data_IF_910423158137
#
_entry.id   IF_910423158137
#
_cell.length_a   1.000
_cell.length_b   1.000
_cell.length_c   1.000
_cell.angle_alpha   90.00
_cell.angle_beta   90.00
_cell.angle_gamma   90.00
#
_symmetry.space_group_name_H-M   'P 1'
#
loop_
_entity.id
_entity.type
_entity.pdbx_description
1 polymer ?
#
# COMPACT_ATOMS: atom_id res chain seq x y z
N UNK A 1 1.58 21.76 22.88
CA UNK A 1 1.94 21.58 21.32
C UNK A 1 2.56 20.50 21.03
N UNK A 2 1.98 19.79 19.79
CA UNK A 2 3.27 18.80 19.78
C UNK A 2 4.89 18.92 19.07
N UNK A 3 5.68 18.18 19.83
CA UNK A 3 6.96 17.98 19.56
C UNK A 3 7.66 16.81 18.56
N UNK A 4 7.74 17.61 16.99
CA UNK A 4 8.03 17.29 15.91
C UNK A 4 9.59 16.70 16.20
N UNK A 5 10.29 15.73 15.91
CA UNK A 5 11.78 15.33 15.64
C UNK A 5 11.31 14.71 14.32
N UNK A 6 12.18 15.14 13.10
CA UNK A 6 12.16 14.72 11.74
C UNK A 6 13.40 13.88 11.74
N UNK A 7 13.12 12.53 11.41
CA UNK A 7 14.15 11.70 10.91
C UNK A 7 14.22 11.38 9.34
N UNK A 8 15.38 11.22 8.77
CA UNK A 8 15.21 11.53 7.10
C UNK A 8 15.62 9.59 7.33
N UNK A 9 14.67 9.04 6.18
CA UNK A 9 14.71 7.72 5.91
C UNK A 9 15.75 7.65 4.51
N UNK A 10 16.33 6.73 3.74
CA UNK A 10 16.80 6.48 2.78
C UNK A 10 18.04 6.75 2.26
N UNK A 11 19.05 7.22 3.08
CA UNK A 11 20.37 7.29 3.27
C UNK A 11 21.29 6.20 4.58
N UNK A 12 22.15 5.37 3.59
CA UNK A 12 22.51 4.34 4.75
C UNK A 12 22.66 4.74 5.93
N UNK A 13 22.38 3.67 7.01
CA UNK A 13 22.70 3.75 8.25
C UNK A 13 21.76 5.31 9.24
N UNK A 14 20.74 5.58 8.13
CA UNK A 14 19.92 6.56 8.83
C UNK A 14 18.53 5.63 9.52
N UNK A 15 18.25 4.53 9.05
CA UNK A 15 17.29 3.57 9.83
C UNK A 15 17.83 3.03 10.86
N UNK A 16 18.97 2.41 11.04
CA UNK A 16 19.81 2.34 12.44
C UNK A 16 19.41 3.28 13.40
N UNK A 17 20.06 4.59 13.13
CA UNK A 17 19.92 5.93 14.03
C UNK A 17 18.71 5.90 14.30
N UNK A 18 17.48 6.10 13.36
CA UNK A 18 16.12 6.05 14.24
C UNK A 18 15.41 5.12 14.90
N UNK A 19 15.81 4.26 14.85
CA UNK A 19 16.07 2.88 15.93
C UNK A 19 16.47 3.41 17.04
N UNK A 20 17.50 4.06 17.14
CA UNK A 20 18.26 4.49 18.30
C UNK A 20 17.40 5.57 19.07
N UNK A 21 17.13 6.62 18.52
CA UNK A 21 16.40 7.39 18.74
C UNK A 21 15.28 7.22 18.90
N UNK A 22 14.63 6.25 18.51
CA UNK A 22 13.13 6.18 19.00
C UNK A 22 13.07 5.17 20.75
N UNK A 23 14.43 4.24 20.80
CA UNK A 23 14.73 3.67 21.89
C UNK A 23 14.75 4.91 23.30
N UNK A 24 15.40 5.83 22.45
CA UNK A 24 15.71 7.46 23.91
C UNK A 24 14.54 7.87 24.17
N UNK A 25 14.11 8.09 23.14
CA UNK A 25 13.14 9.44 22.64
C UNK A 25 11.38 8.79 23.36
N UNK A 26 11.64 7.81 22.81
CA UNK A 26 10.25 6.83 23.54
C UNK A 26 8.53 7.81 22.61
N UNK A 27 8.32 8.53 21.64
CA UNK A 27 7.35 9.05 21.14
C UNK A 27 6.39 8.26 21.09
N UNK A 28 4.96 8.72 21.51
CA UNK A 28 3.70 8.89 21.64
C UNK A 28 3.30 8.10 20.27
N UNK A 29 3.76 8.75 19.22
CA UNK A 29 3.37 8.31 17.64
C UNK A 29 4.24 8.48 16.57
N UNK A 30 4.00 7.56 15.77
CA UNK A 30 4.99 8.00 14.36
C UNK A 30 4.30 7.99 12.94
N UNK A 31 5.04 9.12 12.63
CA UNK A 31 4.04 9.19 10.89
C UNK A 31 5.88 8.37 10.07
N UNK A 32 4.79 7.68 9.38
CA UNK A 32 5.81 7.41 7.87
C UNK A 32 5.21 6.74 7.05
N UNK A 33 5.79 6.35 6.11
CA UNK A 33 4.93 5.18 5.42
C UNK A 33 4.39 3.28 5.89
N UNK A 34 3.66 2.80 5.56
CA UNK A 34 3.36 1.36 6.29
C UNK A 34 4.60 0.50 6.44
N UNK A 35 5.80 0.17 4.85
CA UNK A 35 6.26 -0.61 3.96
C UNK A 35 7.49 0.15 5.41
N UNK A 36 8.13 1.47 5.43
CA UNK A 36 9.16 1.93 6.18
C UNK A 36 8.71 1.52 7.83
N UNK A 37 7.26 1.31 7.76
CA UNK A 37 7.30 0.79 9.45
C UNK A 37 8.10 0.08 9.52
N UNK A 38 6.83 -1.71 8.77
CA UNK A 38 7.97 -2.53 9.02
C UNK A 38 9.52 -2.91 8.70
N UNK A 39 10.45 -1.99 8.18
CA UNK A 39 11.91 -2.05 7.30
C UNK A 39 12.40 -1.61 8.89
N UNK A 40 11.43 -0.53 9.91
CA UNK A 40 12.69 -0.23 10.89
C UNK A 40 11.79 -1.39 12.25
N UNK A 41 11.07 -1.95 11.94
CA UNK A 41 11.38 -3.39 12.98
C UNK A 41 11.89 -4.11 12.60
N UNK A 42 12.00 -4.30 11.83
CA UNK A 42 13.31 -5.47 11.28
C UNK A 42 14.60 -4.85 11.88
N UNK A 43 15.17 -3.60 11.37
CA UNK A 43 16.73 -2.77 11.63
C UNK A 43 16.18 -2.77 12.98
N UNK A 44 15.35 -2.59 14.03
CA UNK A 44 14.89 -2.84 15.15
C UNK A 44 15.49 -4.08 15.88
N UNK A 45 14.88 -5.06 15.31
CA UNK A 45 15.55 -6.82 15.80
C UNK A 45 17.03 -6.78 15.34
N UNK A 46 16.85 -6.84 14.67
CA UNK A 46 18.73 -6.88 14.01
C UNK A 46 20.24 -5.91 14.61
N UNK A 47 19.28 -4.75 15.27
CA UNK A 47 20.19 -3.89 16.43
C UNK A 47 19.41 -4.41 18.18
N UNK A 48 19.25 -5.78 17.98
CA UNK A 48 18.55 -6.31 19.45
C UNK A 48 17.50 -5.80 20.18
N UNK A 49 16.64 -4.81 19.46
CA UNK A 49 15.68 -3.63 20.40
C UNK A 49 14.33 -4.11 19.64
N UNK A 50 13.54 -4.68 20.56
CA UNK A 50 11.94 -5.19 20.76
C UNK A 50 11.52 -3.38 20.02
N UNK A 51 10.74 -3.72 18.99
CA UNK A 51 9.50 -2.34 18.38
C UNK A 51 8.55 -1.80 19.45
N UNK A 52 8.06 -2.64 20.60
CA UNK A 52 7.38 -2.45 21.54
C UNK A 52 8.22 -1.48 22.59
N UNK A 53 9.01 -1.55 22.67
CA UNK A 53 10.15 -0.65 23.65
C UNK A 53 10.19 0.90 23.21
N UNK A 54 9.51 1.16 21.85
CA UNK A 54 9.43 2.34 21.51
C UNK A 54 8.60 3.51 22.36
N UNK A 55 7.35 2.30 22.82
CA UNK A 55 6.08 3.26 23.84
C UNK A 55 5.37 4.14 22.84
N UNK A 56 5.34 3.32 21.25
CA UNK A 56 4.47 4.26 20.29
C UNK A 56 2.94 3.94 20.67
N UNK A 57 2.15 4.64 21.14
CA UNK A 57 0.66 4.47 20.87
C UNK A 57 -0.36 4.76 19.83
N UNK A 58 0.27 5.50 18.94
CA UNK A 58 -0.87 5.25 17.74
C UNK A 58 0.36 5.58 15.96
N UNK A 59 0.81 4.83 15.18
CA UNK A 59 0.98 4.57 13.78
C UNK A 59 -0.01 5.63 13.00
N UNK A 60 0.84 7.02 12.27
CA UNK A 60 -0.38 6.92 11.28
C UNK A 60 0.51 7.24 9.97
N UNK A 61 -0.48 6.72 8.72
CA UNK A 61 0.42 6.34 7.60
C UNK A 61 -0.09 7.61 6.41
N UNK A 62 1.03 7.70 5.61
CA UNK A 62 0.32 8.37 4.06
C UNK A 62 1.44 7.97 3.11
N UNK A 63 1.27 8.06 1.81
CA UNK A 63 2.08 7.68 0.54
C UNK A 63 2.15 6.45 -0.17
N UNK A 64 1.43 5.64 0.27
CA UNK A 64 1.17 4.50 -0.03
C UNK A 64 -0.17 3.43 0.37
N UNK A 65 -0.72 2.57 -0.53
CA UNK A 65 -1.62 1.43 0.53
C UNK A 65 -0.71 0.87 1.33
N UNK A 66 -1.77 0.20 2.83
CA UNK A 66 -1.54 -0.37 3.92
C UNK A 66 -2.14 -0.20 5.29
N UNK A 67 -2.47 1.07 5.37
CA UNK A 67 -3.28 1.41 6.40
C UNK A 67 -4.45 0.97 7.20
N UNK A 68 -4.74 1.30 5.44
CA UNK A 68 -6.29 0.47 5.73
C UNK A 68 -7.15 -1.25 4.90
N UNK A 69 -5.20 -2.11 4.74
CA UNK A 69 -5.23 -2.87 4.37
C UNK A 69 -5.14 -3.97 5.52
N UNK A 70 -6.18 -4.62 5.80
CA UNK A 70 -5.95 -5.58 6.97
C UNK A 70 -4.99 -6.19 7.61
N UNK A 71 -4.31 -7.36 6.64
CA UNK A 71 -2.98 -7.59 6.94
C UNK A 71 -1.74 -7.01 7.12
N UNK A 72 -1.95 -5.56 6.54
CA UNK A 72 -0.43 -4.83 6.92
C UNK A 72 -0.51 -4.46 8.05
N UNK A 73 -1.83 -3.65 8.16
CA UNK A 73 -2.16 -3.01 9.24
C UNK A 73 -1.72 -4.35 11.11
N UNK A 74 -2.50 -4.99 10.87
CA UNK A 74 -2.59 -5.90 11.92
C UNK A 74 -1.34 -6.42 12.09
N UNK A 75 -0.48 -6.54 11.46
CA UNK A 75 1.15 -6.91 11.11
C UNK A 75 1.59 -5.61 11.94
N UNK A 76 1.30 -4.45 11.47
CA UNK A 76 2.42 -3.56 12.26
C UNK A 76 1.73 -3.15 13.58
N UNK A 77 0.01 -3.42 14.09
CA UNK A 77 -0.28 -3.48 15.33
C UNK A 77 0.47 -4.07 15.86
N UNK A 78 0.67 -5.29 15.31
CA UNK A 78 1.06 -6.87 16.34
C UNK A 78 2.65 -6.24 16.70
N UNK A 79 3.72 -5.73 15.91
CA UNK A 79 4.93 -5.27 15.76
C UNK A 79 5.10 -4.51 16.53
N UNK A 80 4.41 -3.33 16.75
CA UNK A 80 4.47 -2.08 17.70
C UNK A 80 3.65 -2.36 19.29
N UNK A 81 2.43 -2.66 19.13
CA UNK A 81 1.76 -2.81 19.90
C UNK A 81 0.69 -1.14 20.19
N UNK A 82 0.62 -0.65 18.94
CA UNK A 82 0.17 0.46 18.71
C UNK A 82 -1.22 0.69 17.91
N UNK A 83 -1.95 1.43 17.69
CA UNK A 83 -3.33 1.54 16.69
C UNK A 83 -2.40 1.55 15.66
N UNK A 84 -3.01 1.32 14.56
CA UNK A 84 -2.62 2.12 13.15
C UNK A 84 -3.55 3.03 12.67
N UNK A 85 -3.72 4.25 12.01
CA UNK A 85 -4.54 5.04 11.90
C UNK A 85 -4.37 5.49 10.03
N UNK A 86 -4.58 5.28 8.93
CA UNK A 86 -4.97 5.43 7.20
C UNK A 86 -5.10 6.92 7.45
N UNK A 87 -4.42 7.67 6.46
CA UNK A 87 -4.39 8.97 5.98
C UNK A 87 -3.82 9.49 4.50
N UNK A 88 -4.32 10.80 4.64
CA UNK A 88 -3.48 11.00 3.17
C UNK A 88 -3.98 10.96 1.58
N UNK A 89 -4.08 11.68 0.79
CA UNK A 89 -4.09 11.74 -0.36
C UNK A 89 -2.99 11.95 -1.16
N UNK A 90 -2.99 13.31 -1.64
CA UNK A 90 -1.82 13.90 -2.38
C UNK A 90 -1.05 15.06 -1.91
N UNK A 91 0.26 15.22 -2.30
CA UNK A 91 1.29 16.40 -1.86
C UNK A 91 0.46 17.81 -2.31
N UNK A 92 0.10 17.76 -3.73
CA UNK A 92 -0.62 18.93 -4.16
C UNK A 92 -2.15 18.88 -3.66
N UNK A 93 -2.67 18.44 -3.08
CA UNK A 93 -3.95 18.78 -1.99
C UNK A 93 -3.49 19.11 -0.15
N UNK A 94 -2.35 19.12 0.14
CA UNK A 94 -2.22 19.67 1.07
C UNK A 94 -3.36 20.58 1.85
N UNK A 95 -3.89 20.42 2.72
CA UNK A 95 -3.71 19.71 3.95
C UNK A 95 -4.06 17.97 3.46
N UNK A 96 -3.51 17.27 3.02
CA UNK A 96 -3.09 15.94 2.45
C UNK A 96 -4.25 14.78 3.18
N UNK A 97 -4.00 15.32 4.79
CA UNK A 97 -4.78 14.66 6.19
C UNK A 97 -6.10 14.93 5.90
N UNK A 98 -6.82 15.24 4.79
CA UNK A 98 -7.95 15.86 4.87
C UNK A 98 -9.15 14.46 4.64
N UNK A 99 -8.49 13.22 4.17
CA UNK A 99 -8.31 11.76 4.13
C UNK A 99 -8.40 11.54 5.56
N UNK A 100 -8.86 11.05 6.33
CA UNK A 100 -7.84 10.29 7.64
C UNK A 100 -8.92 9.41 8.45
N UNK A 101 -8.39 8.38 8.80
CA UNK A 101 -9.47 7.31 9.91
C UNK A 101 -9.06 8.21 11.45
N UNK A 102 -9.43 8.03 12.47
CA UNK A 102 -9.70 7.95 13.62
C UNK A 102 -9.78 7.07 14.90
N UNK A 103 -9.76 7.31 15.89
CA UNK A 103 -9.31 5.80 16.69
C UNK A 103 -10.12 5.28 16.85
N UNK A 104 -11.16 5.37 16.42
CA UNK A 104 -12.21 3.98 16.25
C UNK A 104 -13.16 3.79 15.13
N UNK A 105 -12.36 4.84 13.83
CA UNK A 105 -13.13 4.10 12.10
C UNK A 105 -11.80 3.51 11.43
N UNK A 106 -11.82 2.17 10.93
CA UNK A 106 -11.39 1.61 9.70
C UNK A 106 -11.54 2.50 8.55
N UNK A 107 -10.39 2.73 7.75
CA UNK A 107 -10.26 3.89 6.81
C UNK A 107 -10.09 4.97 7.00
N UNK A 108 -10.54 5.46 5.85
CA UNK A 108 -10.60 6.91 6.03
C UNK A 108 -11.31 7.92 6.15
N UNK A 109 -11.70 8.77 6.87
CA UNK A 109 -12.83 9.49 7.13
C UNK A 109 -13.07 10.84 6.27
N UNK A 110 -13.63 11.82 5.17
CA UNK A 110 -13.20 12.35 4.31
C UNK A 110 -13.90 14.15 4.80
N UNK A 111 -12.70 14.61 5.32
CA UNK A 111 -13.23 15.91 6.48
C UNK A 111 -12.89 17.27 5.34
N UNK A 112 -14.95 16.99 4.27
CA UNK A 112 -15.43 17.55 3.51
C UNK A 112 -15.17 19.13 3.45
N UNK A 113 -15.14 20.22 4.93
CA UNK A 113 -14.79 21.62 5.16
C UNK A 113 -13.63 21.79 5.16
N UNK A 114 -12.46 20.74 4.92
CA UNK A 114 -11.29 21.11 4.42
C UNK A 114 -10.80 21.11 3.19
N UNK A 115 -10.72 20.00 2.26
CA UNK A 115 -11.10 19.57 1.18
C UNK A 115 -12.12 19.06 1.15
N UNK A 116 -13.29 19.19 0.02
CA UNK A 116 -14.24 18.91 -0.38
C UNK A 116 -13.83 17.76 -1.45
N UNK A 117 -14.21 16.50 -1.59
CA UNK A 117 -13.56 15.42 -1.84
C UNK A 117 -14.87 14.51 -2.23
N UNK A 118 -14.79 14.72 -3.79
CA UNK A 118 -16.15 13.67 -4.82
C UNK A 118 -15.61 12.32 -4.94
N UNK A 119 -16.41 11.12 -4.75
CA UNK A 119 -15.58 9.77 -5.65
C UNK A 119 -16.46 9.55 -6.65
N UNK A 120 -15.41 9.62 -8.04
CA UNK A 120 -16.32 10.18 -9.41
C UNK A 120 -16.33 8.61 -10.21
N UNK A 121 -16.88 8.77 -11.92
CA UNK A 121 -17.04 7.61 -12.35
C UNK A 121 -15.72 8.31 -13.18
N UNK A 122 -14.38 7.97 -13.73
CA UNK A 122 -13.19 8.22 -14.24
C UNK A 122 -13.65 8.37 -15.35
N UNK A 123 -14.37 8.25 -16.28
CA UNK A 123 -14.77 8.08 -17.81
C UNK A 123 -15.69 9.57 -17.78
N UNK A 124 -16.41 9.53 -16.81
CA UNK A 124 -17.68 11.23 -16.81
C UNK A 124 -17.16 12.08 -15.59
N UNK A 125 -16.27 11.76 -15.03
CA UNK A 125 -15.90 12.96 -14.11
C UNK A 125 -17.16 13.10 -13.03
N UNK A 126 -18.89 11.92 -13.18
CA UNK A 126 -19.63 12.59 -12.15
C UNK A 126 -19.61 11.30 -11.18
N UNK A 127 -19.76 12.34 -9.71
CA UNK A 127 -19.75 11.54 -8.70
C UNK A 127 -20.53 10.51 -8.82
N UNK A 128 -20.11 8.88 -8.39
CA UNK A 128 -21.17 7.78 -7.88
C UNK A 128 -22.21 7.64 -7.18
N UNK A 129 -23.13 7.50 -6.84
CA UNK A 129 -23.62 7.11 -5.38
C UNK A 129 -22.71 6.33 -4.34
N UNK A 130 -22.82 6.70 -3.33
CA UNK A 130 -22.48 6.39 -2.17
C UNK A 130 -22.61 4.92 -1.95
N UNK A 131 -21.55 3.94 -1.81
CA UNK A 131 -21.76 2.53 -2.18
C UNK A 131 -21.08 2.25 -3.17
N UNK A 132 -20.73 3.21 -4.11
CA UNK A 132 -20.07 3.16 -5.66
C UNK A 132 -18.93 2.83 -5.34
N UNK A 133 -17.86 2.37 -6.44
CA UNK A 133 -16.68 2.90 -6.59
C UNK A 133 -15.95 3.91 -7.80
N UNK A 134 -14.64 4.60 -7.25
CA UNK A 134 -14.64 5.38 -8.57
C UNK A 134 -13.36 6.42 -8.29
N UNK A 135 -13.04 7.28 -8.49
CA UNK A 135 -11.60 8.07 -8.76
C UNK A 135 -11.74 9.61 -7.67
N UNK A 136 -11.07 9.29 -6.46
CA UNK A 136 -11.22 10.33 -6.17
C UNK A 136 -11.02 11.84 -6.60
N UNK A 137 -12.13 13.02 -6.76
CA UNK A 137 -11.56 13.94 -7.01
C UNK A 137 -11.50 15.34 -5.88
N UNK A 138 -10.97 16.15 -6.11
CA UNK A 138 -10.89 16.59 -4.49
C UNK A 138 -10.11 18.51 -4.73
N UNK A 139 -10.96 19.59 -3.81
CA UNK A 139 -11.14 20.31 -4.48
C UNK A 139 -10.76 21.46 -2.87
N UNK A 140 -9.91 22.57 -2.59
CA UNK A 140 -9.31 23.08 -1.69
C UNK A 140 -10.22 23.75 -1.05
N UNK A 141 -11.05 24.15 -0.24
CA UNK A 141 -11.73 25.14 0.23
C UNK A 141 -10.83 26.56 1.24
N UNK A 142 -10.14 25.72 1.75
CA UNK A 142 -9.38 27.03 2.61
C UNK A 142 -7.58 27.21 2.34
N UNK A 143 -7.14 26.66 0.90
CA UNK A 143 -5.63 26.52 0.14
C UNK A 143 -6.06 28.27 -0.62
N UNK A 144 -5.34 29.31 -0.13
CA UNK A 144 -5.18 30.67 -1.26
C UNK A 144 -3.81 30.54 -2.53
N UNK A 145 -3.26 30.19 -2.11
CA UNK A 145 -1.65 29.55 -2.79
C UNK A 145 -2.18 27.73 -3.80
N UNK A 146 -2.06 28.13 -5.05
CA UNK A 146 -2.48 27.24 -5.81
C UNK A 146 -3.55 26.14 -5.78
N UNK A 147 -4.92 27.11 -5.56
CA UNK A 147 -5.72 26.22 -4.67
C UNK A 147 -5.94 25.10 -6.24
N UNK A 148 -6.26 23.44 -6.04
CA UNK A 148 -6.60 22.57 -6.45
C UNK A 148 -7.94 22.82 -6.54
N UNK A 149 -8.78 22.72 -7.50
CA UNK A 149 -10.18 22.70 -7.83
C UNK A 149 -10.47 22.14 -8.77
N UNK A 150 -10.94 20.68 -8.41
CA UNK A 150 -11.68 19.48 -8.77
C UNK A 150 -10.00 18.70 -9.42
N UNK A 151 -9.00 18.49 -8.95
CA UNK A 151 -8.17 17.74 -9.06
C UNK A 151 -8.11 15.98 -9.13
N UNK A 152 -8.64 15.74 -10.40
CA UNK A 152 -8.26 14.14 -10.44
C UNK A 152 -7.19 13.27 -9.85
N UNK A 153 -7.63 12.57 -8.92
CA UNK A 153 -6.54 11.68 -8.40
C UNK A 153 -5.72 10.75 -9.37
N UNK A 154 -6.56 10.02 -10.28
CA UNK A 154 -6.30 9.10 -10.78
C UNK A 154 -6.09 7.60 -9.67
N UNK A 155 -6.30 8.13 -8.46
CA UNK A 155 -6.76 6.62 -7.47
C UNK A 155 -7.96 6.30 -7.23
N UNK A 156 -8.04 4.82 -7.42
CA UNK A 156 -9.12 3.99 -7.10
C UNK A 156 -10.04 3.91 -5.27
N UNK A 157 -11.21 4.35 -5.33
CA UNK A 157 -11.56 3.62 -3.79
C UNK A 157 -13.36 3.68 -4.20
N UNK A 158 -13.28 3.23 -2.75
CA UNK A 158 -14.97 2.99 -2.40
C UNK A 158 -15.15 3.87 -1.47
N UNK A 159 -16.78 5.00 -1.25
CA UNK A 159 -17.21 5.35 -0.69
C UNK A 159 -18.54 5.06 0.33
N UNK A 160 -18.88 5.37 1.56
CA UNK A 160 -20.20 5.02 1.98
C UNK A 160 -20.21 6.61 2.74
N UNK A 161 -21.48 6.81 3.04
CA UNK A 161 -22.17 7.65 4.15
C UNK A 161 -22.93 6.77 5.03
N UNK A 162 -22.62 6.64 6.10
CA UNK A 162 -23.31 5.86 6.98
C UNK A 162 -22.56 6.36 8.24
N UNK A 163 -23.21 6.32 9.59
CA UNK A 163 -23.03 6.62 10.65
C UNK A 163 -21.39 6.18 11.22
N UNK A 164 -20.48 7.19 11.48
CA UNK A 164 -19.17 6.73 12.18
C UNK A 164 -19.16 6.55 13.39
N UNK A 165 -18.02 5.18 13.96
CA UNK A 165 -18.05 5.41 15.46
C UNK A 165 -17.53 6.14 16.27
N UNK A 166 -16.88 6.96 15.68
CA UNK A 166 -16.37 8.56 15.81
C UNK A 166 -17.33 9.64 16.61
N UNK A 167 -18.33 9.78 16.04
CA UNK A 167 -19.77 10.90 15.55
C UNK A 167 -19.57 11.81 14.59
N UNK A 168 -18.76 11.74 14.02
CA UNK A 168 -18.37 12.45 12.85
C UNK A 168 -19.03 12.21 11.54
N UNK A 169 -20.06 13.08 11.28
CA UNK A 169 -21.33 13.17 9.94
C UNK A 169 -20.18 13.14 8.47
N UNK A 170 -19.02 12.56 8.32
CA UNK A 170 -18.18 12.56 6.88
C UNK A 170 -18.84 11.51 6.00
N UNK A 171 -18.38 11.44 5.00
CA UNK A 171 -18.61 10.37 3.98
C UNK A 171 -17.01 9.47 4.57
N UNK A 172 -17.32 8.26 4.42
CA UNK A 172 -15.85 7.33 4.83
C UNK A 172 -15.02 6.51 3.58
N UNK A 173 -13.70 6.09 3.34
CA UNK A 173 -13.26 5.00 2.28
C UNK A 173 -13.30 4.17 3.85
N UNK A 174 -14.08 3.22 3.69
CA UNK A 174 -14.14 1.87 4.22
C UNK A 174 -12.58 1.43 4.25
N UNK A 175 -12.31 0.76 3.29
CA UNK A 175 -10.83 0.58 2.81
C UNK A 175 -9.46 0.95 2.31
N UNK A 176 -9.90 2.38 2.92
CA UNK A 176 -9.34 3.63 2.18
C UNK A 176 -8.96 3.59 0.65
N UNK A 177 -7.11 3.66 0.40
CA UNK A 177 -7.51 4.64 -1.07
C UNK A 177 -6.11 2.98 -1.50
N UNK A 178 -6.89 1.74 -2.35
CA UNK A 178 -6.27 0.99 -2.55
C UNK A 178 -6.01 0.43 -3.82
N UNK A 179 -6.07 1.60 -4.71
CA UNK A 179 -5.08 1.41 -6.25
C UNK A 179 -4.84 2.71 -6.77
N UNK A 180 -4.69 2.82 -8.22
CA UNK A 180 -4.36 3.56 -9.10
C UNK A 180 -4.96 3.15 -10.56
N UNK A 181 -5.93 3.97 -11.45
CA UNK A 181 -6.59 3.60 -12.20
C UNK A 181 -5.37 3.49 -13.44
N UNK A 182 -4.22 4.06 -13.30
CA UNK A 182 -2.91 4.12 -14.37
C UNK A 182 -2.19 3.06 -14.04
N UNK A 183 -2.18 2.52 -12.60
CA UNK A 183 -1.22 1.42 -12.67
C UNK A 183 -2.28 0.10 -12.88
N UNK A 184 -3.45 -0.01 -12.96
CA UNK A 184 -4.37 -1.43 -13.32
C UNK A 184 -3.71 -1.71 -14.76
N UNK A 185 -3.23 -3.00 -14.65
CA UNK A 185 -3.04 -3.34 -16.30
C UNK A 185 -3.67 -4.59 -16.27
N UNK A 186 -4.26 -4.61 -17.55
CA UNK A 186 -5.27 -5.61 -18.07
C UNK A 186 -4.62 -6.88 -18.29
N UNK A 187 -5.06 -8.10 -18.14
CA UNK A 187 -4.56 -9.45 -18.46
C UNK A 187 -5.25 -10.22 -19.41
N UNK A 188 -5.23 -10.68 -20.16
CA UNK A 188 -6.62 -11.39 -20.74
C UNK A 188 -7.99 -10.81 -20.52
N UNK A 189 -7.77 -9.51 -20.57
CA UNK A 189 -9.40 -8.63 -21.19
C UNK A 189 -9.40 -8.29 -19.38
N UNK A 190 -9.33 -8.95 -18.56
CA UNK A 190 -9.14 -8.89 -16.85
C UNK A 190 -8.56 -7.65 -16.39
N UNK A 191 -9.14 -6.51 -15.32
CA UNK A 191 -8.20 -5.57 -15.19
C UNK A 191 -7.63 -6.00 -13.71
N UNK A 192 -6.63 -6.26 -13.91
CA UNK A 192 -5.47 -6.57 -12.42
C UNK A 192 -5.25 -5.20 -12.03
N UNK A 193 -5.33 -5.25 -10.70
CA UNK A 193 -4.74 -3.93 -9.41
C UNK A 193 -3.73 -5.05 -9.06
N UNK A 194 -2.47 -3.81 -8.76
CA UNK A 194 -0.94 -4.56 -7.88
C UNK A 194 -1.81 -4.84 -6.58
N UNK A 195 -2.88 -4.17 -6.01
CA UNK A 195 -3.28 -4.18 -4.72
C UNK A 195 -3.93 -5.40 -4.01
N UNK A 196 -4.22 -6.09 -5.13
CA UNK A 196 -5.30 -7.07 -5.38
C UNK A 196 -4.00 -8.06 -4.66
N UNK A 197 -3.28 -8.67 -5.88
CA UNK A 197 -2.17 -9.36 -5.67
C UNK A 197 -1.41 -9.36 -4.08
N UNK A 198 -1.14 -8.27 -3.69
CA UNK A 198 -0.50 -8.13 -2.21
C UNK A 198 -1.17 -8.90 -1.57
N UNK A 199 -2.87 -8.14 -1.39
CA UNK A 199 -3.74 -8.73 -0.55
C UNK A 199 -4.01 -10.36 -0.89
N UNK A 200 -3.65 -10.85 -1.76
CA UNK A 200 -3.57 -12.02 -1.94
C UNK A 200 -2.45 -12.92 -1.08
N UNK A 201 -1.50 -12.57 -1.45
CA UNK A 201 -0.20 -12.85 -0.98
C UNK A 201 0.08 -12.31 0.71
N UNK A 202 -0.31 -11.29 1.22
CA UNK A 202 -0.67 -11.54 2.52
C UNK A 202 -1.35 -12.22 3.30
N UNK A 203 -2.73 -12.73 2.92
CA UNK A 203 -3.27 -13.44 3.75
C UNK A 203 -2.95 -15.03 3.85
N UNK A 204 -1.42 -15.22 3.05
CA UNK A 204 -1.15 -16.53 2.74
C UNK A 204 -0.17 -16.47 3.86
N UNK A 205 -0.30 -17.97 5.20
CA UNK A 205 0.83 -18.33 5.82
C UNK A 205 1.74 -18.74 5.29
N UNK A 206 3.32 -18.28 5.30
CA UNK A 206 4.09 -18.92 4.49
C UNK A 206 4.76 -17.71 3.45
N UNK A 207 4.10 -16.21 3.14
CA UNK A 207 4.83 -15.22 2.77
C UNK A 207 5.28 -14.39 3.75
N UNK A 208 6.95 -14.32 2.75
CA UNK A 208 8.18 -13.75 3.45
C UNK A 208 7.78 -11.63 2.85
N UNK A 209 6.54 -11.56 2.90
CA UNK A 209 6.48 -10.30 2.83
C UNK A 209 6.32 -9.27 1.85
N UNK A 210 7.49 -9.94 0.85
CA UNK A 210 7.77 -9.23 -0.52
C UNK A 210 7.29 -9.98 -1.67
N UNK A 211 6.79 -9.35 -3.46
CA UNK A 211 6.97 -9.75 -4.20
C UNK A 211 7.25 -8.36 -5.42
N UNK A 212 7.42 -9.32 -6.77
CA UNK A 212 7.19 -8.93 -7.49
C UNK A 212 6.06 -9.03 -8.76
N UNK A 213 5.43 -8.36 -8.87
CA UNK A 213 4.81 -8.57 -10.42
C UNK A 213 4.85 -8.25 -11.59
N UNK A 214 5.80 -8.93 -12.32
CA UNK A 214 6.25 -8.89 -13.87
C UNK A 214 4.91 -9.28 -14.90
N UNK A 215 4.21 -8.53 -15.73
CA UNK A 215 3.75 -8.38 -17.09
C UNK A 215 4.64 -8.10 -17.72
N UNK A 216 4.75 -8.92 -19.13
CA UNK A 216 4.99 -9.68 -19.87
C UNK A 216 3.92 -9.75 -21.29
N UNK A 217 5.11 -9.98 -22.24
CA UNK A 217 3.90 -10.35 -23.44
C UNK A 217 4.44 -11.64 -23.83
N UNK A 218 4.07 -12.85 -23.99
CA UNK A 218 4.18 -14.04 -24.81
C UNK A 218 3.66 -14.20 -26.23
N UNK A 219 4.18 -14.09 -27.11
CA UNK A 219 3.54 -13.78 -28.36
C UNK A 219 2.33 -12.91 -28.96
N UNK A 220 1.33 -13.51 -28.73
CA UNK A 220 -0.08 -12.48 -28.94
C UNK A 220 -0.69 -12.29 -27.78
N UNK A 221 -0.47 -12.85 -26.57
CA UNK A 221 -0.91 -12.58 -25.09
C UNK A 221 -0.14 -12.02 -24.23
N UNK A 222 -0.24 -11.52 -23.17
CA UNK A 222 -0.33 -10.52 -22.28
C UNK A 222 -0.11 -12.11 -21.36
N UNK A 223 0.74 -12.00 -20.46
CA UNK A 223 1.27 -12.98 -19.33
C UNK A 223 1.45 -12.12 -17.81
N UNK A 224 0.75 -12.88 -16.67
CA UNK A 224 1.33 -12.67 -15.40
C UNK A 224 1.96 -12.86 -14.79
N UNK A 225 3.27 -12.67 -14.15
CA UNK A 225 4.20 -13.68 -13.57
C UNK A 225 3.86 -12.81 -11.92
N UNK A 226 4.01 -13.54 -11.17
CA UNK A 226 4.13 -12.89 -9.61
C UNK A 226 4.99 -14.32 -8.98
N UNK A 227 6.01 -13.11 -8.66
CA UNK A 227 7.52 -13.78 -7.40
C UNK A 227 7.12 -13.57 -6.54
N UNK A 228 6.82 -14.34 -5.73
CA UNK A 228 6.93 -13.62 -4.05
C UNK A 228 8.12 -14.53 -3.67
N UNK A 229 8.55 -13.78 -2.48
CA UNK A 229 9.09 -14.45 -1.22
C UNK A 229 8.48 -15.48 -0.21
N UNK A 230 9.24 -16.77 0.22
CA UNK A 230 8.63 -17.76 1.38
C UNK A 230 9.57 -17.00 2.27
N UNK A 231 8.94 -16.96 3.42
CA UNK A 231 9.42 -17.10 5.00
C UNK A 231 10.47 -18.12 5.56
N UNK A 232 11.50 -17.42 6.34
CA UNK A 232 12.42 -18.48 6.78
C UNK A 232 12.00 -19.52 7.79
N UNK A 233 10.62 -19.54 7.95
CA UNK A 233 10.03 -20.64 8.22
C UNK A 233 9.68 -21.44 7.14
N UNK A 234 8.65 -21.15 6.52
CA UNK A 234 8.56 -22.29 5.07
C UNK A 234 9.91 -22.91 4.77
N UNK A 235 11.27 -21.83 4.42
CA UNK A 235 12.21 -22.22 3.89
C UNK A 235 12.68 -23.58 5.00
N UNK A 236 13.01 -23.81 6.30
CA UNK A 236 13.58 -24.69 7.00
C UNK A 236 12.43 -25.80 6.94
N UNK A 237 11.32 -26.08 6.34
CA UNK A 237 10.45 -26.79 6.37
C UNK A 237 10.68 -27.68 4.94
N UNK A 238 11.63 -27.13 3.96
CA UNK A 238 11.86 -27.92 2.44
C UNK A 238 11.18 -27.32 1.78
N UNK A 239 11.55 -28.44 0.39
CA UNK A 239 11.16 -28.48 -0.85
C UNK A 239 9.66 -28.44 -0.89
N UNK A 240 8.94 -29.25 0.04
CA UNK A 240 7.57 -29.75 -0.05
C UNK A 240 6.76 -28.43 0.53
N UNK A 241 7.12 -27.79 1.71
CA UNK A 241 6.57 -26.92 1.85
C UNK A 241 6.51 -25.62 1.19
N UNK A 242 7.44 -25.44 0.30
CA UNK A 242 7.74 -24.41 -0.80
C UNK A 242 6.38 -24.82 -1.59
N UNK A 243 6.12 -25.80 -2.18
CA UNK A 243 5.04 -26.23 -3.04
C UNK A 243 4.22 -26.07 -2.63
N UNK A 244 3.89 -26.57 -1.63
CA UNK A 244 2.56 -26.11 -0.64
C UNK A 244 1.95 -24.66 -0.60
N UNK A 245 3.21 -24.03 -0.13
CA UNK A 245 2.84 -22.64 -0.42
C UNK A 245 2.55 -22.25 -2.26
N UNK A 246 2.92 -22.60 -3.12
CA UNK A 246 3.21 -22.45 -4.41
C UNK A 246 1.49 -22.23 -5.06
N UNK A 247 0.96 -23.76 -4.50
CA UNK A 247 -0.31 -24.07 -5.07
C UNK A 247 -1.07 -23.29 -4.55
N UNK A 248 -0.99 -23.09 -3.42
CA UNK A 248 -2.01 -21.90 -2.25
C UNK A 248 -2.52 -20.64 -3.17
N UNK A 249 -0.89 -20.03 -3.21
CA UNK A 249 -0.98 -18.67 -4.22
C UNK A 249 -1.53 -18.88 -5.59
N UNK A 250 -0.92 -19.77 -6.37
CA UNK A 250 -2.04 -20.06 -7.69
C UNK A 250 -3.89 -19.92 -7.45
N UNK A 251 -3.77 -20.88 -6.80
CA UNK A 251 -5.19 -20.89 -6.51
C UNK A 251 -5.94 -19.78 -6.34
N UNK A 252 -5.81 -19.09 -5.18
CA UNK A 252 -6.12 -17.66 -4.74
C UNK A 252 -6.14 -16.68 -5.76
N UNK A 253 -4.54 -16.92 -6.54
CA UNK A 253 -4.56 -15.88 -7.67
C UNK A 253 -5.21 -15.97 -8.86
N UNK A 254 -5.57 -17.11 -9.09
CA UNK A 254 -6.33 -17.84 -10.08
C UNK A 254 -8.15 -17.64 -9.53
N UNK A 255 -8.45 -17.97 -8.33
CA UNK A 255 -9.92 -16.92 -7.63
C UNK A 255 -10.39 -16.07 -7.72
N UNK A 256 -9.00 -15.33 -7.33
CA UNK A 256 -9.30 -13.35 -7.10
C UNK A 256 -9.53 -13.01 -8.12
N UNK A 257 -8.44 -13.07 -8.76
CA UNK A 257 -7.61 -12.32 -10.12
C UNK A 257 -8.42 -12.85 -11.53
N UNK A 258 -8.97 -13.91 -11.58
CA UNK A 258 -9.86 -14.30 -12.57
C UNK A 258 -9.21 -14.66 -14.04
N UNK A 259 -7.55 -14.44 -14.03
CA UNK A 259 -6.66 -15.13 -14.54
C UNK A 259 -5.81 -15.86 -14.26
N UNK A 260 -5.28 -17.06 -14.99
CA UNK A 260 -3.98 -17.42 -14.63
C UNK A 260 -2.51 -16.95 -14.12
N UNK A 261 -1.99 -16.68 -12.83
CA UNK A 261 -0.96 -15.84 -13.21
C UNK A 261 0.28 -17.46 -12.60
N UNK A 262 1.36 -16.93 -13.39
CA UNK A 262 2.82 -17.69 -13.35
C UNK A 262 3.29 -17.54 -11.85
N UNK A 263 3.31 -18.53 -11.03
CA UNK A 263 3.79 -17.78 -9.49
C UNK A 263 5.13 -18.78 -9.59
N UNK A 264 5.75 -17.56 -9.77
CA UNK A 264 7.15 -18.30 -8.93
C UNK A 264 7.76 -18.05 -7.08
N UNK A 265 8.04 -18.98 -6.60
CA UNK A 265 8.27 -19.02 -5.02
C UNK A 265 10.34 -18.43 -4.99
N UNK A 266 10.48 -17.61 -4.68
CA UNK A 266 11.64 -17.11 -4.29
C UNK A 266 12.49 -17.15 -2.63
N UNK A 267 13.43 -17.49 -3.00
CA UNK A 267 14.12 -17.45 -1.31
C UNK A 267 14.07 -16.06 -0.45
N UNK A 268 13.91 -16.76 0.85
CA UNK A 268 13.86 -15.30 1.73
C UNK A 268 14.74 -14.30 1.69
N UNK A 269 14.73 -13.14 1.62
CA UNK A 269 15.21 -11.27 1.38
C UNK A 269 16.00 -11.58 -0.11
N UNK A 270 15.73 -12.38 -0.77
CA UNK A 270 15.88 -11.77 -2.59
C UNK A 270 15.94 -10.69 -2.76
N UNK A 271 14.49 -9.66 -2.41
CA UNK A 271 14.65 -8.69 -2.85
C UNK A 271 14.91 -7.67 -1.88
N UNK A 272 15.03 -6.35 -2.74
CA UNK A 272 15.46 -5.32 -2.01
C UNK A 272 14.56 -4.73 -1.41
N UNK A 273 14.76 -4.69 -0.09
CA UNK A 273 13.84 -4.06 0.64
C UNK A 273 13.78 -2.24 0.52
N UNK A 274 12.77 -1.63 0.54
CA UNK A 274 12.92 0.10 -0.02
C UNK A 274 12.48 0.84 1.74
N UNK A 275 12.94 2.19 1.74
CA UNK A 275 13.05 3.10 2.52
C UNK A 275 11.81 3.86 2.40
N UNK A 276 11.00 3.82 0.79
CA UNK A 276 10.27 4.81 0.45
C UNK A 276 9.32 3.61 -0.60
N UNK A 277 8.24 4.62 -0.67
CA UNK A 277 7.11 2.99 -2.24
C UNK A 277 7.95 2.54 -2.51
N UNK A 278 6.91 1.27 -2.28
CA UNK A 278 7.38 0.03 -3.12
C UNK A 278 6.95 -0.22 -4.16
N UNK A 279 8.24 -0.14 -5.18
CA UNK A 279 7.54 -0.01 -6.72
C UNK A 279 7.69 -2.11 -6.99
N UNK A 280 6.41 -2.46 -6.45
CA UNK A 280 6.21 -4.26 -6.91
C UNK A 280 5.75 -4.41 -8.49
N UNK A 281 5.19 -3.45 -9.22
CA UNK A 281 5.29 -3.91 -10.94
C UNK A 281 6.36 -3.66 -11.53
N UNK A 282 7.21 -4.47 -12.55
CA UNK A 282 7.67 -4.68 -13.28
C UNK A 282 6.88 -4.74 -14.98
N UNK A 283 6.41 -3.84 -15.33
CA UNK A 283 6.07 -3.80 -16.65
C UNK A 283 7.15 -4.06 -17.94
N UNK A 284 7.02 -5.28 -18.58
CA UNK A 284 8.50 -5.78 -19.60
C UNK A 284 7.91 -5.74 -20.97
N UNK A 285 6.27 -4.95 -21.04
CA UNK A 285 5.97 -5.00 -22.73
C UNK A 285 6.42 -4.61 -23.45
N UNK A 286 7.10 -3.48 -22.92
CA UNK A 286 7.88 -2.12 -23.62
C UNK A 286 9.34 -2.45 -23.66
N UNK A 287 10.35 -3.79 -23.91
CA UNK A 287 11.34 -4.05 -23.96
C UNK A 287 11.57 -4.79 -24.93
N UNK A 288 10.12 -5.34 -25.37
CA UNK A 288 9.60 -5.95 -27.01
C UNK A 288 9.41 -5.03 -28.13
N UNK A 289 9.37 -3.67 -27.54
CA UNK A 289 9.07 -2.60 -28.53
C UNK A 289 9.74 -2.34 -28.79
N UNK A 290 11.30 -2.15 -27.96
CA UNK A 290 12.37 -0.63 -27.94
C UNK A 290 13.32 -1.90 -28.81
N UNK A 291 13.00 -3.21 -28.66
CA UNK A 291 14.08 -4.29 -29.61
C UNK A 291 13.65 -4.68 -31.28
N UNK A 292 12.24 -4.30 -31.12
CA UNK A 292 11.75 -4.09 -32.67
C UNK A 292 12.41 -3.10 -33.35
N UNK A 293 11.97 -1.62 -32.81
CA UNK A 293 12.17 -0.07 -33.22
C UNK A 293 13.95 -0.28 -33.61
N UNK A 294 14.94 -1.04 -32.98
CA UNK A 294 16.38 -0.85 -33.51
C UNK A 294 16.40 -2.18 -34.80
N UNK A 295 15.03 -2.76 -34.75
CA UNK A 295 15.85 -3.63 -36.50
C UNK A 295 15.29 -3.04 -37.36
N UNK A 296 14.79 -1.82 -37.65
CA UNK A 296 13.96 -1.25 -38.75
C UNK A 296 15.17 0.36 -39.83
N UNK A 297 16.38 0.41 -38.95
CA UNK A 297 17.36 1.57 -39.75
C UNK A 297 18.37 0.47 -39.92
#
# INVERSE_FOLDING_TARGET
GCKAFPFGAGAPGMTARAVTWLAMMKPAGLYSTPSYALRLAEVAREEGIDPREFGIKVLFFSGEPGGSIPSIRDKIQDIYGAKVVDCGTMAELTPWMHASGSADTEGMLLWQDIVYTEVADPHTNCRVPYGGQGTPIYTHLERTSQPMIRMVSGDLTHWVMEDNPCGRTYPRLPKGIYGRIDDMFQIRGENIYPSAIAEILEGLVGYGGEHRIVVSRGGSMDELAVQAEFDHETASKGPDAVKALLGRVEAECSRVLGVRARVVMVEPDTFPRTDFKAQRVIDDRDLYQSLNQKRGD
#
